data_IF_096528360296
#
_entry.id   IF_096528360296
#
_cell.length_a   1.000
_cell.length_b   1.000
_cell.length_c   1.000
_cell.angle_alpha   90.00
_cell.angle_beta   90.00
_cell.angle_gamma   90.00
#
_symmetry.space_group_name_H-M   'P 1'
#
loop_
_entity.id
_entity.type
_entity.pdbx_description
1 polymer ?
#
# COMPACT_ATOMS: atom_id res chain seq x y z
N UNK A 1 -10.61 24.18 -15.85
CA UNK A 1 -11.29 22.63 -15.66
C UNK A 1 -11.96 22.58 -14.90
N UNK A 2 -12.75 22.18 -14.56
CA UNK A 2 -13.34 21.64 -12.81
C UNK A 2 -11.71 20.19 -12.74
N UNK A 3 -11.82 20.67 -11.38
CA UNK A 3 -10.70 19.19 -10.35
C UNK A 3 -11.35 18.02 -11.14
N UNK A 4 -10.58 17.48 -11.08
CA UNK A 4 -10.63 15.96 -11.11
C UNK A 4 -10.62 15.44 -10.03
N UNK A 5 -12.14 14.60 -9.57
CA UNK A 5 -12.14 13.95 -8.38
C UNK A 5 -12.17 12.69 -8.14
N UNK A 6 -11.23 11.98 -7.23
CA UNK A 6 -10.68 10.68 -7.32
C UNK A 6 -11.40 10.34 -5.61
N UNK A 7 -11.63 9.21 -5.53
CA UNK A 7 -12.22 8.60 -4.84
C UNK A 7 -11.00 7.52 -4.24
N UNK A 8 -10.46 6.81 -2.75
CA UNK A 8 -9.81 6.60 -2.98
C UNK A 8 -9.55 5.45 -1.75
N UNK A 9 -10.37 4.48 -2.06
CA UNK A 9 -10.22 3.37 -0.72
C UNK A 9 -9.16 2.88 0.08
N UNK A 10 -8.38 2.81 0.95
CA UNK A 10 -7.67 2.39 1.45
C UNK A 10 -8.02 1.11 2.59
N UNK A 11 -7.33 0.16 1.92
CA UNK A 11 -7.80 -1.36 3.08
C UNK A 11 -6.16 -1.65 3.21
N UNK A 12 -5.83 -1.61 4.95
CA UNK A 12 -4.65 -1.92 5.45
C UNK A 12 -5.01 -2.54 7.10
N UNK A 13 -4.16 -3.16 7.78
CA UNK A 13 -4.12 -4.06 8.45
C UNK A 13 -3.86 -3.31 10.04
N UNK A 14 -3.09 -1.74 9.98
CA UNK A 14 -3.37 -1.42 10.98
C UNK A 14 -3.29 0.11 10.70
N UNK A 15 -4.03 0.97 11.85
CA UNK A 15 -4.19 2.49 11.48
C UNK A 15 -3.14 3.09 11.40
N UNK A 16 -1.29 3.16 11.97
CA UNK A 16 -0.54 3.93 11.74
C UNK A 16 -0.14 3.41 9.89
N UNK A 17 -0.47 2.09 9.59
CA UNK A 17 0.26 1.60 8.29
C UNK A 17 -0.79 2.77 7.18
N UNK A 18 -2.46 2.88 7.31
CA UNK A 18 -3.51 3.38 6.91
C UNK A 18 -3.18 5.11 6.92
N UNK A 19 -2.74 5.73 7.86
CA UNK A 19 -2.38 7.03 7.69
C UNK A 19 -1.19 7.22 7.22
N UNK A 20 -0.18 6.48 7.03
CA UNK A 20 1.04 6.57 6.18
C UNK A 20 0.68 6.56 4.50
N UNK A 21 0.22 5.62 4.76
CA UNK A 21 -0.22 5.63 2.76
C UNK A 21 -1.12 6.43 2.64
N UNK A 22 -1.76 6.96 3.23
CA UNK A 22 -2.97 8.15 3.19
C UNK A 22 -1.97 9.53 2.90
N UNK A 23 -0.96 9.32 3.41
CA UNK A 23 -0.19 10.55 3.27
C UNK A 23 0.53 10.52 2.02
N UNK A 24 1.18 9.45 2.17
CA UNK A 24 2.33 8.94 0.62
C UNK A 24 0.85 9.90 -0.67
N UNK A 25 -0.07 8.87 -0.69
CA UNK A 25 -1.03 8.77 -1.66
C UNK A 25 -1.73 10.87 -1.92
N UNK A 26 -1.92 11.23 -1.03
CA UNK A 26 -2.05 12.71 -0.65
C UNK A 26 -0.73 13.22 -1.57
N UNK A 27 0.35 13.07 -0.37
CA UNK A 27 1.39 13.97 -1.27
C UNK A 27 1.90 13.49 -3.06
N UNK A 28 1.67 12.63 -3.36
CA UNK A 28 1.78 12.42 -5.01
C UNK A 28 0.79 12.52 -5.78
N UNK A 29 -0.48 12.68 -5.52
CA UNK A 29 -1.76 13.04 -6.22
C UNK A 29 -1.76 14.24 -6.40
N UNK A 30 -2.02 14.93 -4.93
CA UNK A 30 -2.30 16.48 -4.66
C UNK A 30 -1.22 17.29 -5.10
N UNK A 31 -0.04 17.20 -5.63
CA UNK A 31 1.03 17.88 -6.18
C UNK A 31 1.24 18.78 -6.59
N UNK A 32 1.72 20.09 -5.74
CA UNK A 32 1.58 21.48 -6.13
C UNK A 32 2.72 21.72 -7.05
N UNK A 33 2.77 20.92 -8.31
CA UNK A 33 3.28 21.08 -9.38
C UNK A 33 2.15 22.29 -10.15
N UNK A 34 2.53 23.20 -10.36
CA UNK A 34 1.57 24.35 -11.39
C UNK A 34 0.69 24.07 -12.47
N UNK A 35 2.13 23.11 -13.07
CA UNK A 35 2.03 22.90 -14.63
C UNK A 35 1.18 21.40 -14.46
N UNK A 36 0.60 20.55 -13.19
CA UNK A 36 -0.27 19.58 -13.35
C UNK A 36 -1.73 20.49 -13.03
N UNK A 37 -2.68 19.09 -13.57
CA UNK A 37 -4.22 19.52 -12.84
C UNK A 37 -4.42 18.96 -11.95
N UNK A 38 -5.19 20.03 -10.71
CA UNK A 38 -5.27 19.50 -9.51
C UNK A 38 -6.48 18.37 -9.48
N UNK A 39 -5.91 17.31 -8.44
CA UNK A 39 -6.79 16.44 -7.86
C UNK A 39 -7.00 16.73 -7.16
N UNK A 40 -8.87 16.47 -6.96
CA UNK A 40 -9.32 16.85 -5.15
C UNK A 40 -9.69 15.10 -4.90
N UNK A 41 -9.14 14.55 -4.21
CA UNK A 41 -8.92 13.40 -3.34
C UNK A 41 -9.60 12.89 -2.37
N UNK A 42 -10.19 12.73 -2.44
CA UNK A 42 -11.63 11.94 -1.24
C UNK A 42 -10.46 10.47 -0.92
N UNK A 43 -10.51 10.72 0.18
CA UNK A 43 -9.84 9.42 0.89
C UNK A 43 -10.64 8.32 1.93
N UNK A 44 -10.80 7.30 1.26
CA UNK A 44 -11.95 6.79 3.09
C UNK A 44 -11.26 5.28 3.08
N UNK A 45 -10.83 5.82 4.64
CA UNK A 45 -10.46 4.60 5.25
C UNK A 45 -11.68 3.41 5.45
N UNK A 46 -11.18 2.35 4.93
CA UNK A 46 -11.95 1.22 4.51
C UNK A 46 -12.01 -0.02 5.92
N UNK A 47 -12.76 -0.83 6.33
CA UNK A 47 -12.85 -1.33 7.46
C UNK A 47 -11.42 -2.09 7.50
N UNK A 48 -10.62 -2.77 8.55
CA UNK A 48 -9.39 -3.47 8.67
C UNK A 48 -9.62 -4.61 8.55
N UNK A 49 -9.12 -4.86 7.09
CA UNK A 49 -8.87 -6.28 6.89
C UNK A 49 -8.26 -7.19 7.10
N UNK A 50 -7.98 -8.39 7.59
CA UNK A 50 -6.63 -9.21 7.91
C UNK A 50 -5.67 -9.53 6.52
N UNK A 51 -5.16 -8.52 5.98
CA UNK A 51 -4.16 -9.35 4.77
C UNK A 51 -3.10 -9.70 4.95
N UNK A 52 -2.04 -9.04 6.51
CA UNK A 52 -1.62 -9.66 7.12
C UNK A 52 -1.43 -10.95 7.59
N UNK A 53 -2.65 -11.66 8.12
CA UNK A 53 -2.98 -12.93 8.81
C UNK A 53 -2.88 -13.77 7.33
N UNK A 54 -3.53 -13.59 6.60
CA UNK A 54 -3.33 -14.72 5.35
C UNK A 54 -1.79 -14.45 4.90
N UNK A 55 -1.27 -13.31 4.85
CA UNK A 55 0.17 -13.23 3.86
C UNK A 55 1.05 -14.35 5.10
N UNK A 56 0.88 -13.89 6.90
CA UNK A 56 1.72 -14.82 7.42
C UNK A 56 1.18 -16.06 7.10
N UNK A 57 0.13 -16.28 7.38
CA UNK A 57 -0.30 -17.96 7.42
C UNK A 57 0.43 -18.69 5.91
N UNK A 58 0.51 -18.12 5.12
CA UNK A 58 1.13 -18.64 4.03
C UNK A 58 2.71 -18.44 3.76
N UNK A 59 3.06 -17.27 4.96
CA UNK A 59 5.03 -17.28 4.70
C UNK A 59 5.21 -18.73 5.98
N UNK A 60 4.26 -18.83 6.79
CA UNK A 60 4.17 -20.12 8.24
C UNK A 60 4.49 -21.23 7.12
N UNK A 61 3.51 -21.35 6.18
CA UNK A 61 3.27 -22.91 5.76
C UNK A 61 4.61 -23.21 4.62
N UNK A 62 5.20 -21.80 4.17
CA UNK A 62 6.12 -22.40 3.46
C UNK A 62 7.38 -22.36 4.47
N UNK A 63 7.79 -21.83 5.27
CA UNK A 63 8.64 -21.88 6.32
C UNK A 63 8.81 -23.97 6.96
N UNK A 64 7.09 -23.98 7.03
CA UNK A 64 7.25 -25.73 7.51
C UNK A 64 7.35 -26.44 6.48
N UNK A 65 8.13 -26.38 5.06
CA UNK A 65 7.87 -26.88 3.87
C UNK A 65 6.53 -28.14 3.57
N UNK A 66 5.42 -26.88 4.44
CA UNK A 66 3.57 -27.60 3.71
C UNK A 66 4.09 -27.15 2.40
N UNK A 67 4.14 -26.62 1.53
CA UNK A 67 4.26 -26.45 0.09
C UNK A 67 2.54 -25.77 -0.12
N UNK A 68 2.17 -24.68 0.24
CA UNK A 68 1.09 -23.90 0.64
C UNK A 68 0.04 -23.69 -0.68
N UNK A 69 -0.51 -23.75 -1.44
CA UNK A 69 -1.15 -23.59 -2.47
C UNK A 69 -1.58 -22.36 -2.39
N UNK A 70 -0.52 -21.37 -3.85
CA UNK A 70 -0.70 -20.04 -3.59
C UNK A 70 -2.31 -19.49 -4.16
N UNK A 71 -2.98 -20.25 -4.69
CA UNK A 71 -4.44 -20.36 -5.03
C UNK A 71 -5.68 -20.17 -4.19
N UNK A 72 -5.20 -20.57 -2.46
CA UNK A 72 -6.24 -20.16 -1.50
C UNK A 72 -5.44 -18.76 -1.09
N UNK A 73 -4.18 -18.05 -1.23
CA UNK A 73 -4.17 -16.73 -0.84
C UNK A 73 -5.14 -15.98 -1.81
N UNK A 74 -4.40 -16.15 -3.10
CA UNK A 74 -4.97 -15.17 -4.28
C UNK A 74 -6.95 -15.39 -3.79
N UNK A 75 -7.62 -16.38 -3.68
CA UNK A 75 -8.81 -16.49 -3.35
C UNK A 75 -9.28 -15.28 -2.62
N UNK A 76 -8.34 -15.66 -1.12
CA UNK A 76 -8.55 -14.86 0.26
C UNK A 76 -8.57 -13.46 0.17
N UNK A 77 -7.44 -12.88 -0.69
CA UNK A 77 -6.84 -11.35 -1.26
C UNK A 77 -8.07 -10.84 -2.24
N UNK A 78 -8.39 -11.97 -2.85
CA UNK A 78 -9.94 -11.25 -4.11
C UNK A 78 -11.28 -11.62 -3.09
N UNK A 79 -11.41 -11.77 -2.27
CA UNK A 79 -12.34 -11.54 -0.92
C UNK A 79 -12.15 -10.78 -0.27
N UNK A 80 -11.19 -10.14 -0.38
CA UNK A 80 -10.48 -8.97 1.11
C UNK A 80 -10.92 -7.67 -0.13
N UNK A 81 -10.42 -7.81 -1.38
CA UNK A 81 -10.42 -6.97 -2.40
C UNK A 81 -12.28 -6.70 -2.83
N UNK A 82 -13.03 -7.38 -2.83
CA UNK A 82 -14.64 -7.42 -3.19
C UNK A 82 -15.05 -6.61 -1.96
N UNK A 83 -14.68 -7.35 -0.51
CA UNK A 83 -15.50 -6.73 0.67
C UNK A 83 -15.31 -5.29 0.68
N UNK A 84 -13.71 -4.89 0.65
CA UNK A 84 -13.32 -3.38 0.50
C UNK A 84 -14.03 -2.28 -0.37
N UNK A 85 -13.98 -3.13 -1.76
CA UNK A 85 -14.94 -2.64 -3.14
C UNK A 85 -16.44 -2.08 -2.35
N UNK A 86 -17.22 -3.32 -2.15
CA UNK A 86 -18.76 -2.84 -1.63
C UNK A 86 -18.62 -2.06 -0.69
N UNK A 87 -17.83 -2.02 0.18
CA UNK A 87 -17.74 -0.64 1.28
C UNK A 87 -17.57 0.86 1.10
N UNK A 88 -16.59 0.90 -0.03
CA UNK A 88 -16.42 1.81 -1.22
C UNK A 88 -17.74 2.27 -1.84
N UNK A 89 -18.54 1.28 -2.22
CA UNK A 89 -19.64 1.65 -2.82
C UNK A 89 -20.61 2.17 -1.99
N UNK A 90 -20.81 1.63 -0.50
CA UNK A 90 -21.92 2.42 0.23
C UNK A 90 -21.30 3.47 0.29
N UNK A 91 -20.22 4.51 0.52
CA UNK A 91 -19.89 5.78 0.49
C UNK A 91 -19.63 6.36 -0.55
N UNK A 92 -19.61 5.97 -1.48
CA UNK A 92 -19.42 7.02 -3.21
C UNK A 92 -20.12 6.33 -4.33
N UNK A 93 -20.39 6.95 -4.88
CA UNK A 93 -20.73 6.66 -6.34
C UNK A 93 -19.19 6.57 -6.90
N UNK A 94 -18.83 4.95 -8.08
CA UNK A 94 -17.51 4.86 -8.43
C UNK A 94 -17.64 4.89 -9.54
N UNK A 95 -16.53 5.44 -10.67
CA UNK A 95 -15.69 5.32 -11.47
C UNK A 95 -14.59 4.99 -11.74
N UNK A 96 -14.24 4.58 -12.94
CA UNK A 96 -12.45 4.13 -13.71
C UNK A 96 -11.56 5.15 -12.98
N UNK A 97 -11.90 6.43 -12.18
CA UNK A 97 -10.99 6.87 -11.87
C UNK A 97 -10.53 6.90 -10.66
N UNK A 98 -11.35 6.31 -9.90
CA UNK A 98 -11.12 5.58 -8.42
C UNK A 98 -10.17 4.57 -7.76
N UNK A 99 -9.77 4.55 -6.93
CA UNK A 99 -8.43 3.79 -6.42
C UNK A 99 -8.88 2.85 -5.57
N UNK A 100 -8.71 1.51 -5.32
CA UNK A 100 -8.64 0.73 -3.86
C UNK A 100 -7.33 0.30 -3.98
N UNK A 101 -6.89 0.74 -2.87
CA UNK A 101 -5.14 0.92 -2.36
C UNK A 101 -5.20 -0.75 -1.51
N UNK A 102 -4.69 -1.46 -1.67
CA UNK A 102 -4.41 -2.60 -0.92
C UNK A 102 -2.89 -2.70 0.10
N UNK A 103 -2.92 -2.28 0.87
CA UNK A 103 -1.68 -2.53 1.80
C UNK A 103 -1.69 -3.41 2.81
N UNK A 104 -0.21 -3.89 3.11
CA UNK A 104 0.31 -4.82 3.82
C UNK A 104 1.41 -4.88 4.56
N UNK A 105 2.18 -5.28 5.43
CA UNK A 105 3.44 -5.63 5.85
C UNK A 105 3.54 -7.43 6.08
N UNK A 106 4.89 -7.87 5.65
CA UNK A 106 5.21 -9.12 5.33
C UNK A 106 5.68 -9.55 6.74
N UNK A 107 6.31 -8.92 7.94
CA UNK A 107 7.16 -8.97 8.61
C UNK A 107 8.14 -9.44 8.32
N UNK A 108 8.68 -9.87 7.35
CA UNK A 108 9.33 -11.05 6.57
C UNK A 108 10.97 -10.12 6.97
N UNK A 109 11.77 -10.10 7.57
CA UNK A 109 13.01 -9.47 7.71
C UNK A 109 14.09 -10.46 6.34
N UNK A 110 14.74 -9.11 5.46
CA UNK A 110 15.35 -8.64 4.60
C UNK A 110 16.62 -8.71 5.17
N UNK A 111 17.64 -9.84 4.75
CA UNK A 111 18.96 -9.72 5.14
C UNK A 111 20.19 -8.74 4.49
N UNK A 112 19.39 -8.58 2.87
CA UNK A 112 20.41 -7.76 1.87
C UNK A 112 19.20 -7.40 0.94
N UNK A 113 19.37 -6.64 0.32
CA UNK A 113 18.15 -5.49 -1.02
C UNK A 113 17.60 -6.61 -2.12
N UNK A 114 19.03 -7.88 -2.65
CA UNK A 114 18.15 -8.93 -3.46
C UNK A 114 17.35 -9.90 -2.64
N UNK A 115 17.03 -10.18 -1.62
CA UNK A 115 16.45 -10.76 -0.89
C UNK A 115 14.96 -10.72 -1.40
N UNK A 116 14.93 -8.96 -1.30
CA UNK A 116 13.44 -8.71 -1.73
C UNK A 116 13.01 -9.57 -3.28
N UNK A 117 13.26 -9.79 -4.02
CA UNK A 117 13.18 -10.24 -5.20
C UNK A 117 12.82 -11.85 -5.44
N UNK A 118 13.45 -12.74 -3.88
CA UNK A 118 13.00 -13.46 -3.78
C UNK A 118 11.50 -14.15 -3.00
N UNK A 119 10.72 -13.08 -2.09
CA UNK A 119 10.04 -12.48 -1.76
C UNK A 119 8.81 -12.02 -2.62
N UNK A 120 9.32 -10.59 -2.76
CA UNK A 120 8.33 -9.60 -3.46
C UNK A 120 7.76 -10.23 -4.77
N UNK A 121 8.59 -10.39 -5.49
CA UNK A 121 7.95 -10.93 -6.91
C UNK A 121 6.74 -11.87 -6.77
N UNK A 122 7.29 -13.13 -5.68
CA UNK A 122 6.13 -13.87 -5.70
C UNK A 122 5.02 -13.28 -4.86
N UNK A 123 5.29 -12.60 -3.76
CA UNK A 123 3.85 -11.51 -3.23
C UNK A 123 3.10 -11.06 -4.50
N UNK A 124 4.00 -9.97 -5.40
CA UNK A 124 3.19 -9.20 -6.47
C UNK A 124 2.64 -9.97 -7.42
N UNK A 125 2.97 -11.04 -7.64
CA UNK A 125 2.14 -12.34 -8.77
C UNK A 125 1.15 -12.51 -8.20
N UNK A 126 0.97 -12.57 -6.52
CA UNK A 126 -0.30 -13.28 -5.54
C UNK A 126 -1.56 -12.48 -5.61
N UNK A 127 -0.76 -10.89 -5.37
CA UNK A 127 -1.83 -9.93 -5.24
C UNK A 127 -1.91 -9.27 -6.87
N UNK A 128 -1.48 -9.13 -7.74
CA UNK A 128 -2.06 -8.92 -9.14
C UNK A 128 -2.69 -9.67 -9.69
N UNK A 129 -2.69 -11.18 -9.29
CA UNK A 129 -3.66 -12.27 -9.40
C UNK A 129 -4.86 -11.94 -8.67
N UNK A 130 -4.70 -11.85 -7.37
CA UNK A 130 -5.96 -11.50 -7.20
C UNK A 130 -7.28 -10.01 -7.54
N UNK A 131 -6.11 -9.31 -7.69
CA UNK A 131 -7.09 -8.02 -8.49
C UNK A 131 -7.45 -8.37 -9.48
N UNK A 132 -7.01 -9.30 -10.66
CA UNK A 132 -7.69 -9.67 -11.65
C UNK A 132 -8.68 -10.40 -11.62
N UNK A 133 -8.82 -11.18 -10.77
CA UNK A 133 -9.97 -12.14 -10.12
C UNK A 133 -10.60 -11.17 -9.63
N UNK A 134 -10.33 -10.45 -8.65
CA UNK A 134 -11.38 -9.43 -8.26
C UNK A 134 -12.05 -8.68 -9.74
N UNK A 135 -11.85 -8.25 -10.84
CA UNK A 135 -11.94 -7.67 -11.79
C UNK A 135 -13.16 -8.30 -12.68
N UNK A 136 -13.07 -9.88 -12.92
CA UNK A 136 -13.55 -10.30 -13.06
C UNK A 136 -15.12 -10.97 -12.98
N UNK A 137 -14.88 -10.92 -11.41
CA UNK A 137 -15.76 -11.04 -10.18
C UNK A 137 -16.91 -9.56 -10.36
N UNK A 138 -16.68 -8.60 -10.12
CA UNK A 138 -17.03 -7.06 -10.46
C UNK A 138 -17.60 -7.38 -11.85
N UNK A 139 -17.19 -7.42 -12.31
CA UNK A 139 -17.79 -7.46 -14.00
C UNK A 139 -18.74 -8.72 -13.96
N UNK A 140 -18.69 -10.19 -13.27
CA UNK A 140 -19.86 -10.85 -13.75
C UNK A 140 -20.89 -10.44 -12.22
N UNK A 141 -20.68 -9.49 -11.83
CA UNK A 141 -21.65 -8.67 -11.34
C UNK A 141 -22.64 -7.90 -12.12
N UNK A 142 -21.98 -7.16 -13.26
CA UNK A 142 -22.91 -6.37 -14.08
C UNK A 142 -22.19 -5.26 -14.28
N UNK A 143 -21.35 -5.04 -13.29
CA UNK A 143 -20.39 -3.63 -13.37
C UNK A 143 -19.79 -3.16 -14.84
N UNK A 144 -20.35 -2.06 -14.96
CA UNK A 144 -19.01 -1.61 -16.24
C UNK A 144 -18.08 -1.38 -15.97
N UNK A 145 -17.41 -1.88 -17.54
CA UNK A 145 -16.06 -1.61 -17.22
C UNK A 145 -15.41 -0.41 -17.09
N UNK A 146 -15.75 0.81 -17.70
CA UNK A 146 -15.60 1.50 -17.26
C UNK A 146 -15.94 2.20 -16.12
N UNK A 147 -16.04 1.52 -14.88
CA UNK A 147 -16.96 1.64 -13.43
C UNK A 147 -16.26 0.95 -12.55
N UNK A 148 -14.85 0.31 -12.95
CA UNK A 148 -14.13 -0.40 -12.12
C UNK A 148 -13.00 0.94 -11.52
N UNK A 149 -13.10 0.80 -9.92
CA UNK A 149 -11.30 1.56 -9.72
C UNK A 149 -10.32 0.28 -10.10
N UNK A 150 -8.98 1.73 -10.32
CA UNK A 150 -7.70 0.68 -10.09
C UNK A 150 -7.68 -0.03 -9.03
N UNK A 151 -7.21 -1.03 -8.73
CA UNK A 151 -6.59 -1.84 -7.85
C UNK A 151 -5.10 -1.92 -7.78
N UNK A 152 -4.44 -0.99 -6.63
CA UNK A 152 -3.08 -1.07 -6.59
C UNK A 152 -2.90 -1.56 -5.07
N UNK A 153 -1.78 -2.56 -5.58
CA UNK A 153 -1.33 -3.39 -4.16
C UNK A 153 0.27 -3.47 -3.39
N UNK A 154 0.45 -2.94 -2.72
CA UNK A 154 1.81 -2.94 -1.92
C UNK A 154 1.62 -3.49 -0.78
N UNK A 155 3.14 -4.02 -0.56
CA UNK A 155 3.76 -5.30 0.58
C UNK A 155 4.42 -4.67 0.62
N UNK A 156 5.11 -4.19 2.06
CA UNK A 156 6.58 -3.82 2.81
C UNK A 156 6.93 -4.58 3.39
N UNK A 157 8.54 -4.93 3.60
CA UNK A 157 9.46 -5.43 4.22
C UNK A 157 10.69 -4.46 4.93
N UNK A 158 10.36 -4.98 6.15
CA UNK A 158 9.71 -5.68 7.07
C UNK A 158 8.01 -5.41 7.77
N UNK A 159 8.24 -4.10 7.72
CA UNK A 159 7.06 -3.16 7.90
C UNK A 159 7.14 -1.50 7.32
N UNK A 160 6.27 -1.32 7.51
CA UNK A 160 5.67 0.00 6.77
C UNK A 160 6.77 0.93 7.24
N UNK A 161 7.39 1.35 8.19
CA UNK A 161 8.39 1.90 8.95
C UNK A 161 9.99 2.10 7.55
N UNK A 162 9.82 0.96 6.50
CA UNK A 162 10.96 1.13 6.13
C UNK A 162 10.68 2.07 5.10
N UNK A 163 9.32 2.98 4.24
CA UNK A 163 9.14 3.94 3.79
C UNK A 163 9.53 5.27 4.79
N UNK A 164 9.09 4.95 5.85
CA UNK A 164 9.45 6.43 6.51
C UNK A 164 11.00 6.50 6.64
N UNK A 165 12.01 5.71 7.04
CA UNK A 165 13.21 5.60 6.57
C UNK A 165 13.92 5.94 6.04
N UNK A 166 13.28 5.58 4.32
CA UNK A 166 13.58 5.98 3.12
C UNK A 166 13.20 7.31 2.95
N UNK A 167 12.14 7.61 3.33
CA UNK A 167 11.34 9.85 3.40
C UNK A 167 12.41 10.37 4.21
N UNK A 168 12.88 9.75 5.01
CA UNK A 168 13.72 10.78 6.02
C UNK A 168 15.35 11.49 5.31
N UNK A 169 15.80 10.62 4.30
CA UNK A 169 16.80 10.12 4.08
C UNK A 169 17.77 9.16 4.40
N UNK A 170 17.49 8.42 5.21
CA UNK A 170 17.86 7.47 5.85
C UNK A 170 19.07 6.22 5.39
N UNK A 171 19.83 5.62 5.56
CA UNK A 171 20.48 4.64 4.71
C UNK A 171 20.35 3.61 4.81
N UNK A 172 19.05 3.02 3.84
CA UNK A 172 18.50 1.84 3.86
C UNK A 172 18.99 1.07 4.47
N UNK A 173 20.00 0.58 3.98
CA UNK A 173 21.35 -0.13 3.98
C UNK A 173 21.48 -0.95 5.48
N UNK A 174 21.07 0.28 6.10
CA UNK A 174 21.67 -0.01 8.12
C UNK A 174 20.38 -0.46 8.81
N UNK A 175 19.20 -0.87 7.74
CA UNK A 175 18.40 -0.70 8.43
C UNK A 175 17.91 -2.68 7.87
N UNK A 176 18.41 -3.14 7.71
CA UNK A 176 18.65 -4.62 7.07
C UNK A 176 19.03 -5.48 8.32
N UNK A 177 18.40 -7.19 8.09
CA UNK A 177 18.23 -7.37 9.51
C UNK A 177 17.86 -7.20 10.45
N UNK A 178 17.13 -6.19 10.62
CA UNK A 178 16.30 -5.27 11.61
C UNK A 178 14.74 -6.10 11.50
N UNK A 179 14.56 -6.48 12.81
CA UNK A 179 12.67 -7.05 13.41
C UNK A 179 11.44 -5.97 13.12
N UNK A 180 10.40 -5.92 12.80
CA UNK A 180 9.68 -4.62 12.71
C UNK A 180 9.72 -3.81 14.00
N UNK A 181 9.28 -4.59 14.99
CA UNK A 181 9.37 -4.20 16.50
C UNK A 181 10.57 -2.86 16.49
N UNK A 182 11.38 -3.95 16.29
CA UNK A 182 13.33 -3.09 16.50
C UNK A 182 13.12 -1.78 15.80
N UNK A 183 12.58 -2.05 14.23
CA UNK A 183 12.56 -0.76 13.14
C UNK A 183 12.04 0.19 13.83
N UNK A 184 10.51 -0.16 14.08
CA UNK A 184 9.80 0.48 14.59
C UNK A 184 10.04 2.07 15.71
N UNK A 185 10.48 1.01 16.95
CA UNK A 185 11.52 1.48 18.14
C UNK A 185 12.76 2.42 17.19
N UNK A 186 13.67 1.94 16.50
CA UNK A 186 14.94 2.98 15.98
C UNK A 186 14.12 3.89 15.12
N UNK A 187 13.19 4.03 13.84
CA UNK A 187 12.48 4.94 13.63
C UNK A 187 12.21 6.24 14.65
N UNK A 188 10.66 5.54 15.45
CA UNK A 188 10.25 6.70 16.00
C UNK A 188 11.22 7.16 17.81
N UNK A 189 12.52 6.24 17.77
CA UNK A 189 13.04 6.63 18.98
C UNK A 189 12.24 6.71 20.07
N UNK A 190 11.55 5.28 20.38
CA UNK A 190 10.30 5.22 21.46
C UNK A 190 10.91 3.73 22.15
N UNK A 191 11.01 3.64 23.08
CA UNK A 191 11.33 2.35 23.77
C UNK A 191 10.21 1.65 23.56
N UNK A 192 8.77 2.07 23.85
CA UNK A 192 7.31 1.10 23.40
C UNK A 192 6.85 1.59 22.20
N UNK A 193 7.00 1.16 21.44
CA UNK A 193 5.87 1.24 19.78
C UNK A 193 4.96 1.36 20.27
N UNK A 194 3.97 0.89 21.57
CA UNK A 194 2.78 0.44 21.53
C UNK A 194 2.15 2.12 22.03
N UNK A 195 3.00 3.29 22.10
CA UNK A 195 2.85 4.43 23.17
C UNK A 195 2.79 5.93 22.24
N UNK A 196 3.10 5.59 20.88
CA UNK A 196 3.40 6.20 19.58
C UNK A 196 1.94 7.66 19.66
N UNK A 197 2.40 8.73 20.17
CA UNK A 197 1.53 9.89 19.71
C UNK A 197 1.27 10.48 18.57
N UNK A 198 -0.04 11.30 18.40
CA UNK A 198 0.04 11.63 17.38
C UNK A 198 1.07 12.57 17.02
N UNK A 199 1.76 13.06 17.93
CA UNK A 199 2.70 14.50 17.24
C UNK A 199 3.71 13.61 16.99
N UNK A 200 4.41 12.56 18.39
CA UNK A 200 5.48 11.99 17.56
C UNK A 200 5.07 11.34 16.11
N UNK A 201 4.16 10.58 15.63
CA UNK A 201 3.82 9.91 14.67
C UNK A 201 3.83 11.27 13.36
N UNK A 202 3.14 12.38 13.58
CA UNK A 202 3.58 13.51 12.94
C UNK A 202 4.91 13.78 12.64
N UNK A 203 5.45 14.07 13.51
CA UNK A 203 6.87 14.94 13.25
C UNK A 203 8.01 13.86 13.07
N UNK A 204 8.10 12.51 13.20
CA UNK A 204 9.22 11.83 13.26
C UNK A 204 8.60 10.83 11.95
N UNK A 205 7.10 10.94 11.37
CA UNK A 205 7.19 9.81 9.64
C UNK A 205 6.04 10.96 9.14
N UNK A 206 5.29 11.61 9.03
CA UNK A 206 4.65 12.64 8.45
C UNK A 206 4.79 13.59 7.65
N UNK A 207 5.53 14.57 8.39
CA UNK A 207 6.52 15.28 8.37
C UNK A 207 7.59 15.18 7.10
N UNK A 208 8.05 13.99 6.93
CA UNK A 208 9.05 13.66 6.26
C UNK A 208 7.88 12.88 4.80
N UNK A 209 6.81 12.33 4.79
CA UNK A 209 6.47 12.35 3.54
C UNK A 209 6.38 13.48 2.45
N UNK A 210 7.16 14.01 1.95
CA UNK A 210 7.20 15.22 1.65
C UNK A 210 7.45 14.50 -0.03
N UNK A 211 7.90 15.55 -1.01
CA UNK A 211 8.19 15.17 -2.51
C UNK A 211 9.58 14.52 -2.55
N UNK A 212 10.34 15.14 -1.81
CA UNK A 212 11.71 14.85 -1.66
C UNK A 212 11.45 13.35 -1.07
N UNK A 213 11.07 12.84 -0.10
CA UNK A 213 11.00 11.98 1.15
C UNK A 213 10.13 11.01 -0.11
N UNK A 214 9.33 10.90 -1.27
CA UNK A 214 8.36 10.18 -1.85
C UNK A 214 9.88 9.87 -3.41
N UNK A 215 10.63 10.78 -3.40
CA UNK A 215 11.55 10.35 -4.38
C UNK A 215 12.80 9.73 -4.00
N UNK A 216 12.93 9.55 -2.51
CA UNK A 216 14.09 8.54 -1.61
C UNK A 216 13.04 7.72 -1.21
N UNK A 217 11.88 7.41 -1.06
CA UNK A 217 11.29 6.05 -1.27
C UNK A 217 11.50 5.22 -2.46
N UNK A 218 11.07 5.99 -3.44
CA UNK A 218 11.16 5.32 -4.87
C UNK A 218 12.70 4.86 -5.62
N UNK A 219 13.93 5.49 -4.90
CA UNK A 219 15.64 5.00 -5.46
C UNK A 219 15.48 3.94 -4.54
N UNK A 220 15.15 3.55 -2.81
CA UNK A 220 15.87 3.21 -2.25
C UNK A 220 14.75 1.53 -2.07
N UNK A 221 13.30 1.76 -2.28
CA UNK A 221 12.99 0.56 -1.65
C UNK A 221 12.11 0.17 -3.14
N UNK A 222 12.86 -0.95 -3.43
CA UNK A 222 12.62 -1.46 -4.78
C UNK A 222 10.48 -1.77 -4.81
N UNK A 223 10.28 -2.29 -3.29
CA UNK A 223 8.28 -2.59 -3.80
C UNK A 223 7.68 -1.61 -3.88
N UNK A 224 8.31 -0.45 -3.45
CA UNK A 224 7.42 0.94 -4.08
C UNK A 224 7.06 1.85 -5.43
N UNK A 225 8.19 0.93 -6.07
CA UNK A 225 7.98 1.55 -6.89
C UNK A 225 7.09 1.18 -7.86
N UNK A 226 6.21 0.49 -8.07
CA UNK A 226 5.12 0.06 -9.22
C UNK A 226 4.41 1.02 -8.55
N UNK A 227 3.59 0.70 -7.13
CA UNK A 227 2.57 1.93 -6.47
C UNK A 227 2.91 3.33 -6.67
N UNK A 228 4.11 3.97 -6.35
CA UNK A 228 4.43 5.51 -6.91
C UNK A 228 4.43 5.72 -8.32
N UNK A 229 5.24 4.61 -9.02
CA UNK A 229 4.91 5.15 -10.71
C UNK A 229 3.51 4.55 -11.15
N UNK A 230 2.83 3.63 -11.00
CA UNK A 230 1.42 4.13 -11.14
C UNK A 230 0.51 5.27 -10.67
N UNK A 231 1.08 5.76 -9.47
CA UNK A 231 0.27 6.72 -8.65
C UNK A 231 0.30 7.96 -9.40
N UNK A 232 1.86 8.16 -9.76
CA UNK A 232 2.29 9.25 -10.61
C UNK A 232 1.90 9.91 -11.93
N UNK A 233 1.79 8.23 -12.74
CA UNK A 233 1.13 8.28 -13.66
C UNK A 233 -0.65 8.06 -14.67
N UNK A 234 -0.78 8.23 -13.57
CA UNK A 234 -2.35 7.29 -13.46
C UNK A 234 -3.13 9.20 -13.46
N UNK A 235 -2.61 9.79 -12.94
CA UNK A 235 -2.98 11.45 -13.04
C UNK A 235 -3.27 11.73 -14.53
N UNK A 236 -3.14 11.26 -15.53
CA UNK A 236 -3.02 11.59 -16.62
C UNK A 236 -4.38 10.79 -17.44
N UNK A 237 -5.12 9.63 -17.09
CA UNK A 237 -5.61 8.69 -17.73
C UNK A 237 -7.09 8.76 -17.44
N UNK A 238 -7.55 9.75 -17.13
CA UNK A 238 -9.11 9.98 -16.41
C UNK A 238 -10.11 10.32 -17.67
N UNK A 239 -9.68 10.71 -18.67
CA UNK A 239 -9.93 11.49 -19.74
C UNK A 239 -10.16 10.73 -21.01
N UNK A 240 -10.17 9.10 -21.04
CA UNK A 240 -10.19 8.39 -22.16
C UNK A 240 -11.96 7.47 -21.89
#
# INVERSE_FOLDING_TARGET
MAPIKRNIGIIGDGPTDRIIFTKIVECILTEEDPSKEFIDCNIIELQRQTIFDLIQKYINAEKKNLSPNPQHLVKSVTGVLISGFKELLDQVDICNCDIIILTTDSEQVLNMPDDYFNYGIKFFHILSEAAINFYGAVLAQGYPQNNIPLVLTIITFPSTEILIAAARGLKIADYYNTRPLELKQMIYNVPDARTLSEEDLKSKALDHITLKGIENIFKNIPESRHFIQTLSTYKVSCCL
#
